data_IF_111549070719
#
_entry.id   IF_111549070719
#
_cell.length_a   1.000
_cell.length_b   1.000
_cell.length_c   1.000
_cell.angle_alpha   90.00
_cell.angle_beta   90.00
_cell.angle_gamma   90.00
#
_symmetry.space_group_name_H-M   'P 1'
#
loop_
_entity.id
_entity.type
_entity.pdbx_description
1 polymer ?
#
# COMPACT_ATOMS: atom_id res chain seq x y z
N UNK A 1 8.48 -4.05 45.72
CA UNK A 1 9.39 -3.54 44.98
C UNK A 1 9.31 -3.98 43.34
N UNK A 2 8.92 -5.12 43.34
CA UNK A 2 9.49 -5.33 41.44
C UNK A 2 8.10 -5.12 40.91
N UNK A 3 6.90 -4.47 41.44
CA UNK A 3 5.51 -4.49 40.77
C UNK A 3 5.55 -3.10 40.09
N UNK A 4 6.57 -1.95 40.49
CA UNK A 4 6.49 -0.37 40.01
C UNK A 4 6.77 -0.32 38.54
N UNK A 5 8.10 -1.83 38.32
CA UNK A 5 8.55 -1.68 36.93
C UNK A 5 7.97 -2.02 35.97
N UNK A 6 6.78 -3.45 36.15
CA UNK A 6 5.81 -3.33 35.47
C UNK A 6 4.73 -2.30 34.63
N UNK A 7 4.38 -1.53 35.46
CA UNK A 7 3.37 -0.17 35.39
C UNK A 7 4.15 0.81 34.29
N UNK A 8 5.69 1.03 34.34
CA UNK A 8 6.08 1.89 33.85
C UNK A 8 6.21 1.17 31.87
N UNK A 9 6.71 0.35 31.84
CA UNK A 9 7.00 -0.73 30.56
C UNK A 9 5.52 -0.46 29.65
N UNK A 10 4.27 -0.62 30.00
CA UNK A 10 2.91 -0.67 29.74
C UNK A 10 3.17 0.58 29.34
N UNK A 11 3.01 1.97 29.95
CA UNK A 11 2.60 3.23 29.71
C UNK A 11 3.37 3.46 28.28
N UNK A 12 5.36 2.97 28.48
CA UNK A 12 6.05 3.27 27.21
C UNK A 12 5.80 3.08 25.88
N UNK A 13 4.63 1.92 25.70
CA UNK A 13 4.10 1.86 24.19
C UNK A 13 3.29 2.46 24.05
N UNK A 14 2.63 3.27 24.82
CA UNK A 14 1.69 4.10 23.94
C UNK A 14 2.33 5.85 24.14
N UNK A 15 3.22 5.77 24.44
CA UNK A 15 4.41 7.59 24.30
C UNK A 15 4.93 7.04 23.03
N UNK A 16 5.25 5.82 22.65
CA UNK A 16 6.17 5.43 21.60
C UNK A 16 5.29 5.15 20.77
N UNK A 17 4.04 4.62 20.59
CA UNK A 17 3.20 4.97 19.59
C UNK A 17 2.05 6.82 19.19
N UNK A 18 2.46 7.55 20.12
CA UNK A 18 2.76 8.80 19.94
C UNK A 18 3.74 9.56 19.39
N UNK A 19 4.80 9.26 19.74
CA UNK A 19 6.20 9.49 19.18
C UNK A 19 6.13 9.32 17.03
N UNK A 20 5.63 7.90 16.77
CA UNK A 20 5.87 7.60 15.86
C UNK A 20 4.63 8.43 14.83
N UNK A 21 2.96 8.35 15.77
CA UNK A 21 2.72 9.30 14.97
C UNK A 21 2.89 10.65 14.65
N UNK A 22 3.28 11.78 15.69
CA UNK A 22 3.88 12.96 16.04
C UNK A 22 5.21 13.21 15.16
N UNK A 23 5.63 12.08 15.20
CA UNK A 23 7.21 12.02 13.89
C UNK A 23 6.60 12.31 12.67
N UNK A 24 5.41 11.44 12.24
CA UNK A 24 5.27 11.55 10.99
C UNK A 24 4.09 12.64 10.66
N UNK A 25 3.36 13.54 11.53
CA UNK A 25 3.24 14.60 11.52
C UNK A 25 3.59 15.82 11.25
N UNK A 26 4.79 15.48 12.24
CA UNK A 26 6.14 16.79 11.86
C UNK A 26 6.61 16.47 10.90
N UNK A 27 7.34 15.05 10.65
CA UNK A 27 7.91 14.82 9.29
C UNK A 27 7.14 15.61 7.90
N UNK A 28 5.81 15.30 8.13
CA UNK A 28 4.91 16.03 6.98
C UNK A 28 4.98 17.79 6.55
N UNK A 29 4.67 17.97 7.71
CA UNK A 29 4.50 19.53 7.95
C UNK A 29 6.24 20.28 8.01
N UNK A 30 7.21 19.40 8.35
CA UNK A 30 8.50 20.16 8.23
C UNK A 30 9.50 19.92 6.72
N UNK A 31 7.99 19.05 6.32
CA UNK A 31 8.59 18.69 4.55
C UNK A 31 7.92 19.60 3.59
N UNK A 32 6.61 19.58 4.54
CA UNK A 32 5.94 20.90 3.72
C UNK A 32 6.41 22.08 3.82
N UNK A 33 7.02 22.61 4.80
CA UNK A 33 7.97 24.01 4.63
C UNK A 33 9.36 23.78 3.97
N UNK A 34 9.70 22.91 4.07
CA UNK A 34 10.73 22.71 3.19
C UNK A 34 10.42 22.80 1.65
N UNK A 35 9.06 22.04 1.27
CA UNK A 35 8.66 22.54 -0.14
C UNK A 35 7.95 23.75 -0.36
N UNK A 36 7.37 24.07 0.66
CA UNK A 36 6.81 25.52 0.40
C UNK A 36 8.13 26.87 0.29
N UNK A 37 9.50 26.36 0.76
CA UNK A 37 10.28 27.38 0.13
C UNK A 37 11.50 26.83 -1.30
N UNK A 38 11.19 25.82 -1.82
CA UNK A 38 11.31 25.96 -3.36
C UNK A 38 10.43 25.90 -4.21
N UNK A 39 9.75 27.39 -3.98
CA UNK A 39 9.65 28.20 -5.21
C UNK A 39 10.30 28.95 -5.99
N UNK A 40 11.68 28.29 -6.07
CA UNK A 40 12.46 28.70 -7.15
C UNK A 40 12.23 27.90 -8.35
N UNK A 41 12.91 28.38 -9.38
CA UNK A 41 13.12 28.02 -10.69
C UNK A 41 13.75 26.99 -11.46
N UNK A 42 13.23 26.07 -11.98
CA UNK A 42 14.20 25.36 -13.16
C UNK A 42 15.13 24.97 -13.48
N UNK A 43 15.03 23.67 -14.34
CA UNK A 43 16.28 22.86 -14.71
C UNK A 43 16.98 21.30 -14.87
N UNK A 44 16.22 20.91 -14.23
CA UNK A 44 16.27 19.10 -13.96
C UNK A 44 15.36 18.53 -13.49
N UNK A 45 15.46 17.15 -14.84
CA UNK A 45 14.59 16.48 -14.81
C UNK A 45 12.92 16.38 -14.43
N UNK A 46 11.70 16.77 -15.05
CA UNK A 46 10.41 16.76 -14.75
C UNK A 46 9.79 15.53 -14.11
N UNK A 47 10.47 14.50 -14.37
CA UNK A 47 9.67 13.25 -13.95
C UNK A 47 9.86 12.57 -12.32
N UNK A 48 11.59 13.07 -12.11
CA UNK A 48 11.62 12.33 -10.96
C UNK A 48 11.02 13.27 -9.61
N UNK A 49 11.15 14.47 -9.78
CA UNK A 49 9.91 15.34 -8.47
C UNK A 49 8.08 14.50 -8.50
N UNK A 50 7.77 14.27 -9.68
CA UNK A 50 6.30 13.99 -9.77
C UNK A 50 6.60 12.54 -9.11
N UNK A 51 7.22 11.79 -8.97
CA UNK A 51 7.44 10.20 -8.63
C UNK A 51 7.59 10.82 -7.19
N UNK A 52 8.52 11.35 -6.98
CA UNK A 52 8.77 12.02 -5.21
C UNK A 52 7.46 12.15 -4.48
N UNK A 53 6.94 13.30 -5.49
CA UNK A 53 5.99 13.92 -4.93
C UNK A 53 4.48 13.02 -4.25
N UNK A 54 4.25 11.86 -5.66
CA UNK A 54 3.12 10.93 -5.19
C UNK A 54 3.98 10.09 -4.56
N UNK A 55 5.03 9.58 -4.21
CA UNK A 55 5.12 8.84 -3.11
C UNK A 55 5.18 9.32 -1.83
N UNK A 56 5.47 10.20 -1.36
CA UNK A 56 4.75 11.22 -0.60
C UNK A 56 3.70 11.37 0.10
N UNK A 57 3.23 11.50 -0.62
CA UNK A 57 1.29 11.82 -0.93
C UNK A 57 0.78 10.38 -0.39
N UNK A 58 1.40 9.45 -1.10
CA UNK A 58 1.22 7.87 -0.33
C UNK A 58 1.48 7.09 0.66
N UNK A 59 2.94 8.06 1.36
CA UNK A 59 2.75 7.81 2.39
C UNK A 59 2.28 8.30 3.88
N UNK A 60 1.85 9.61 2.98
CA UNK A 60 1.12 10.88 4.17
C UNK A 60 -0.77 9.92 4.19
N UNK A 61 -0.96 9.46 2.98
CA UNK A 61 -2.64 8.97 2.52
C UNK A 61 -2.33 7.70 3.63
N UNK A 62 -1.02 6.83 4.08
CA UNK A 62 -1.03 5.77 4.37
C UNK A 62 -0.72 6.22 6.19
N UNK A 63 -0.37 6.83 6.51
CA UNK A 63 0.25 7.70 8.11
C UNK A 63 -1.55 8.04 8.98
N UNK A 64 -1.90 8.48 7.63
CA UNK A 64 -4.05 9.59 8.02
C UNK A 64 -4.85 8.02 7.93
N UNK A 65 -4.38 7.13 7.46
CA UNK A 65 -5.23 5.89 7.52
C UNK A 65 -5.33 4.86 8.83
N UNK A 66 -3.95 5.39 9.50
CA UNK A 66 -3.05 4.61 10.16
C UNK A 66 -3.87 5.49 11.66
N UNK A 67 -4.12 6.53 11.85
CA UNK A 67 -4.58 6.92 12.67
C UNK A 67 -5.95 6.49 13.31
N UNK A 68 -6.55 6.64 12.57
CA UNK A 68 -8.24 5.83 13.44
C UNK A 68 -7.76 4.76 13.86
N UNK A 69 -7.21 3.88 13.47
CA UNK A 69 -7.12 2.61 14.07
C UNK A 69 -6.33 2.65 15.58
N UNK A 70 -4.99 4.00 15.49
CA UNK A 70 -4.60 3.85 16.60
C UNK A 70 -5.74 4.35 17.57
N UNK A 71 -6.68 5.35 17.59
CA UNK A 71 -8.04 5.45 18.44
C UNK A 71 -8.82 4.03 18.66
N UNK A 72 -9.27 3.30 17.91
CA UNK A 72 -9.92 2.10 17.81
C UNK A 72 -9.62 1.16 18.34
N UNK A 73 -9.78 0.54 19.61
CA UNK A 73 -8.99 -0.42 20.56
C UNK A 73 -9.64 -1.98 20.01
N UNK A 74 -11.04 -1.90 19.28
CA UNK A 74 -11.45 -2.96 19.26
C UNK A 74 -12.12 -2.96 17.82
N UNK A 75 -11.54 -3.49 16.64
CA UNK A 75 -12.08 -3.44 15.22
C UNK A 75 -12.63 -4.50 15.08
N UNK A 76 -14.11 -4.70 14.71
CA UNK A 76 -14.93 -5.82 14.37
C UNK A 76 -14.14 -6.79 13.01
N UNK A 77 -13.96 -8.65 12.98
CA UNK A 77 -13.83 -8.78 12.31
C UNK A 77 -14.33 -8.35 11.13
N UNK A 78 -15.59 -7.93 10.90
CA UNK A 78 -16.20 -7.95 9.32
C UNK A 78 -15.91 -6.31 8.34
N UNK A 79 -15.76 -5.45 9.78
CA UNK A 79 -14.98 -4.29 9.60
C UNK A 79 -13.58 -4.31 8.98
N UNK A 80 -12.89 -5.16 9.11
CA UNK A 80 -11.46 -5.73 8.33
C UNK A 80 -11.25 -6.28 7.54
N UNK A 81 -12.41 -7.07 7.29
CA UNK A 81 -12.95 -7.93 5.91
C UNK A 81 -13.46 -6.99 4.88
N UNK A 82 -14.30 -5.78 5.09
CA UNK A 82 -14.46 -4.60 4.23
C UNK A 82 -13.35 -3.74 3.72
N UNK A 83 -12.70 -3.14 4.95
CA UNK A 83 -11.36 -2.58 4.93
C UNK A 83 -10.15 -3.47 3.41
N UNK A 84 -9.71 -4.69 3.68
CA UNK A 84 -9.19 -5.50 3.07
C UNK A 84 -10.06 -5.63 1.51
N UNK A 85 -11.10 -5.95 1.78
CA UNK A 85 -12.06 -5.72 -0.15
C UNK A 85 -11.62 -4.54 -0.08
N UNK A 86 -11.93 -3.36 0.24
CA UNK A 86 -11.65 -2.26 -0.35
C UNK A 86 -10.89 -1.79 -0.89
N UNK A 87 -9.29 -1.88 -0.21
CA UNK A 87 -7.97 -1.84 -0.45
C UNK A 87 -7.46 -2.35 -1.65
N UNK A 88 -8.02 -3.98 -1.35
CA UNK A 88 -8.34 -4.81 -2.67
C UNK A 88 -8.38 -4.67 -4.12
N UNK A 89 -9.70 -4.10 -3.86
CA UNK A 89 -10.44 -3.25 -4.89
C UNK A 89 -9.93 -1.76 -5.66
N UNK A 90 -9.28 -1.15 -4.95
CA UNK A 90 -8.37 0.05 -5.59
C UNK A 90 -7.27 -0.16 -6.27
N UNK A 91 -6.84 -1.13 -5.56
CA UNK A 91 -5.42 -1.57 -5.99
C UNK A 91 -5.74 -2.46 -7.79
N UNK A 92 -7.23 -3.21 -7.58
CA UNK A 92 -7.42 -3.57 -8.77
C UNK A 92 -8.20 -2.76 -9.92
N UNK A 93 -8.87 -1.77 -9.57
CA UNK A 93 -9.29 -0.52 -10.34
C UNK A 93 -8.01 0.57 -11.09
N UNK A 94 -7.14 0.81 -9.82
CA UNK A 94 -5.60 1.56 -10.37
C UNK A 94 -5.09 0.71 -11.79
N UNK A 95 -4.86 -0.70 -11.25
CA UNK A 95 -4.55 -1.67 -12.22
C UNK A 95 -4.78 -1.23 -13.61
N UNK A 96 -6.29 -1.58 -13.55
CA UNK A 96 -7.22 -1.42 -15.08
C UNK A 96 -6.61 -0.12 -15.51
N UNK A 97 -7.29 0.86 -14.82
CA UNK A 97 -7.21 2.19 -15.36
C UNK A 97 -5.89 2.80 -15.59
N UNK A 98 -4.81 2.76 -14.92
CA UNK A 98 -3.63 3.50 -14.84
C UNK A 98 -2.59 3.04 -15.22
N UNK A 99 -2.77 1.21 -15.67
CA UNK A 99 -1.87 0.53 -16.44
C UNK A 99 -2.46 -0.47 -17.70
N UNK A 100 -3.75 -0.81 -17.30
CA UNK A 100 -3.98 -1.75 -18.43
C UNK A 100 -4.68 -0.72 -19.95
N UNK A 101 -5.13 0.34 -19.59
CA UNK A 101 -6.01 1.23 -20.66
C UNK A 101 -4.61 1.68 -20.99
N UNK A 102 -3.79 1.96 -20.52
CA UNK A 102 -2.27 3.08 -20.89
C UNK A 102 -1.48 1.93 -21.65
N UNK A 103 -1.22 0.96 -21.62
CA UNK A 103 -0.48 -0.43 -22.23
C UNK A 103 -1.08 -0.90 -23.20
N UNK A 104 -2.83 -0.79 -23.38
CA UNK A 104 -3.31 -0.87 -24.77
C UNK A 104 -2.92 0.08 -25.89
N UNK A 105 -2.79 1.42 -25.27
CA UNK A 105 -3.01 2.23 -26.30
C UNK A 105 -1.34 2.52 -26.98
N UNK A 106 -0.74 2.19 -26.16
CA UNK A 106 0.72 2.52 -26.25
C UNK A 106 1.16 1.06 -27.23
N UNK A 107 0.83 0.07 -27.06
CA UNK A 107 1.12 -1.29 -28.20
C UNK A 107 0.40 -0.99 -29.29
N UNK A 108 -0.78 0.11 -29.44
CA UNK A 108 -1.44 0.08 -30.46
C UNK A 108 -0.80 1.00 -31.25
N UNK A 109 -0.07 2.55 -30.34
CA UNK A 109 0.42 3.02 -31.72
C UNK A 109 2.17 2.43 -32.24
N UNK A 110 2.47 1.13 -31.39
CA UNK A 110 3.10 0.78 -32.15
C UNK A 110 3.13 -0.06 -33.38
N UNK A 111 1.95 -0.70 -33.82
CA UNK A 111 1.44 -1.26 -35.04
C UNK A 111 1.08 -2.35 -34.77
N UNK A 112 0.97 -2.72 -33.56
CA UNK A 112 0.54 -4.11 -32.99
C UNK A 112 -1.17 -3.93 -33.14
N UNK A 113 -1.92 -4.63 -33.78
CA UNK A 113 -3.32 -4.69 -33.77
C UNK A 113 -3.74 -5.51 -32.88
N UNK A 114 -5.08 -4.96 -32.80
CA UNK A 114 -5.79 -5.04 -31.11
C UNK A 114 -5.72 -6.34 -30.60
N UNK A 115 -5.78 -7.38 -31.27
CA UNK A 115 -5.08 -8.64 -30.99
C UNK A 115 -3.87 -9.04 -30.14
N UNK A 116 -2.84 -8.43 -30.98
CA UNK A 116 -1.32 -8.12 -30.54
C UNK A 116 -0.99 -7.41 -28.89
N UNK A 117 -1.91 -6.06 -29.44
CA UNK A 117 -2.43 -5.46 -28.16
C UNK A 117 -2.11 -5.89 -26.71
N UNK A 118 -3.60 -6.72 -27.19
CA UNK A 118 -4.24 -7.31 -26.09
C UNK A 118 -3.56 -8.83 -25.46
N UNK A 119 -2.93 -9.19 -26.22
CA UNK A 119 -2.06 -10.50 -26.05
C UNK A 119 -0.55 -9.77 -25.25
N UNK A 120 -0.07 -8.67 -25.68
CA UNK A 120 1.41 -8.13 -25.17
C UNK A 120 1.15 -7.69 -23.84
N UNK A 121 -0.26 -6.96 -23.89
CA UNK A 121 -0.59 -6.73 -22.23
C UNK A 121 -1.29 -7.57 -21.14
N UNK A 122 -1.78 -8.47 -21.62
CA UNK A 122 -2.21 -9.75 -20.80
C UNK A 122 -0.64 -10.67 -20.17
N UNK A 123 0.66 -10.69 -21.22
CA UNK A 123 1.31 -11.89 -21.38
C UNK A 123 2.30 -10.39 -20.46
N UNK A 124 2.21 -9.33 -20.00
CA UNK A 124 3.03 -8.90 -19.20
C UNK A 124 2.36 -8.85 -18.04
N UNK A 125 1.22 -8.71 -17.83
CA UNK A 125 0.78 -8.87 -16.35
C UNK A 125 0.47 -10.54 -16.11
N UNK A 126 0.69 -11.53 -16.83
CA UNK A 126 0.76 -12.83 -16.56
C UNK A 126 1.94 -12.85 -15.77
N UNK A 127 3.35 -12.68 -16.59
CA UNK A 127 4.27 -12.65 -16.13
C UNK A 127 4.59 -11.94 -14.69
N UNK A 128 4.09 -10.99 -14.67
CA UNK A 128 4.38 -10.29 -13.34
C UNK A 128 3.30 -10.88 -12.22
N UNK A 129 2.14 -11.34 -12.58
CA UNK A 129 1.73 -12.65 -11.73
C UNK A 129 2.30 -13.56 -11.10
N UNK A 130 3.03 -14.24 -12.03
CA UNK A 130 3.81 -15.45 -12.20
C UNK A 130 5.01 -14.88 -11.32
N UNK A 131 5.19 -13.89 -11.76
CA UNK A 131 6.86 -13.66 -10.36
C UNK A 131 6.56 -13.49 -9.24
N UNK A 132 5.05 -12.83 -9.05
CA UNK A 132 4.95 -12.43 -7.53
C UNK A 132 4.88 -13.82 -6.77
N UNK A 133 3.89 -14.95 -7.63
CA UNK A 133 3.63 -15.94 -7.30
C UNK A 133 5.05 -16.87 -6.95
N UNK A 134 6.21 -16.83 -7.66
CA UNK A 134 7.16 -17.25 -7.51
C UNK A 134 7.97 -16.92 -6.12
N UNK A 135 8.02 -15.23 -5.95
CA UNK A 135 8.35 -14.81 -4.85
C UNK A 135 7.83 -15.31 -3.72
N UNK A 136 6.03 -15.76 -3.78
CA UNK A 136 5.51 -16.30 -2.65
C UNK A 136 5.75 -17.55 -2.75
N UNK A 137 6.34 -18.15 -3.44
CA UNK A 137 6.87 -19.96 -3.40
C UNK A 137 8.21 -19.80 -2.55
N UNK A 138 9.16 -19.03 -3.40
CA UNK A 138 10.51 -18.88 -2.03
C UNK A 138 10.68 -17.94 -0.85
N UNK A 139 9.06 -17.53 -0.51
CA UNK A 139 9.19 -17.49 1.09
C UNK A 139 8.57 -18.68 2.02
N UNK A 140 9.45 -19.47 2.81
CA UNK A 140 8.91 -20.99 3.20
C UNK A 140 8.33 -20.00 4.25
N UNK A 141 6.93 -20.30 4.42
CA UNK A 141 5.87 -19.98 5.84
C UNK A 141 6.51 -19.37 6.78
N UNK A 142 7.15 -18.57 7.24
CA UNK A 142 7.28 -18.23 8.78
C UNK A 142 6.56 -17.43 9.61
N UNK A 143 4.78 -17.44 8.96
CA UNK A 143 4.27 -17.68 9.98
C UNK A 143 2.93 -19.18 9.93
N UNK A 144 3.60 -19.97 11.11
CA UNK A 144 2.31 -20.71 11.87
C UNK A 144 1.33 -19.83 12.21
N UNK A 145 0.66 -20.45 12.22
CA UNK A 145 -1.00 -20.35 13.13
C UNK A 145 -1.18 -19.23 14.13
N UNK A 146 -2.26 -18.72 14.99
CA UNK A 146 -3.68 -18.70 14.12
C UNK A 146 -4.34 -17.45 13.77
N UNK A 147 -5.67 -17.83 13.01
CA UNK A 147 -6.49 -16.45 12.76
C UNK A 147 -7.24 -17.01 11.32
N UNK A 148 -7.63 -18.14 10.90
CA UNK A 148 -8.62 -18.71 9.72
C UNK A 148 -9.92 -18.12 10.77
N UNK A 149 -10.62 -17.50 10.67
CA UNK A 149 -11.80 -16.87 10.93
C UNK A 149 -12.61 -15.99 10.76
N UNK A 150 -12.63 -16.22 8.77
CA UNK A 150 -13.23 -15.17 7.88
C UNK A 150 -13.82 -15.99 6.36
N UNK A 151 -14.47 -17.12 5.80
CA UNK A 151 -15.49 -17.14 5.25
C UNK A 151 -14.52 -17.20 3.76
N UNK A 152 -13.84 -18.15 3.89
CA UNK A 152 -14.02 -18.97 2.47
C UNK A 152 -14.75 -20.68 2.71
N UNK A 153 -15.22 -21.10 3.55
CA UNK A 153 -15.75 -22.35 3.28
C UNK A 153 -17.03 -22.31 2.23
N UNK A 154 -17.14 -22.36 0.96
CA UNK A 154 -17.40 -22.30 0.02
C UNK A 154 -17.20 -22.74 -1.18
N UNK A 155 -17.07 -23.89 -1.60
CA UNK A 155 -16.70 -25.01 -2.93
C UNK A 155 -15.23 -24.35 -3.71
N UNK A 156 -14.51 -25.98 -3.19
CA UNK A 156 -13.76 -26.35 -3.82
C UNK A 156 -14.00 -27.98 -3.79
N UNK A 157 -15.15 -28.37 -4.34
CA UNK A 157 -15.14 -29.88 -4.79
C UNK A 157 -16.09 -30.30 -5.66
N UNK A 158 -15.68 -29.26 -6.84
CA UNK A 158 -15.94 -29.63 -8.07
C UNK A 158 -15.05 -29.91 -9.11
#
# INVERSE_FOLDING_TARGET
>A
MRTVWQTLTASNVRMFRYLAGFSLVLGGALILLAQASSLVPESIEPQIWRAFRAGMLCALGTALGALPVLFIRNVSTRMSDVLLGFGGGIMLAATVFSLLIPALHVAGEQGYGVWGAAVLASMGLLIGACALLGVGYLLPRVQGAPGQGGGARITFCL
#
